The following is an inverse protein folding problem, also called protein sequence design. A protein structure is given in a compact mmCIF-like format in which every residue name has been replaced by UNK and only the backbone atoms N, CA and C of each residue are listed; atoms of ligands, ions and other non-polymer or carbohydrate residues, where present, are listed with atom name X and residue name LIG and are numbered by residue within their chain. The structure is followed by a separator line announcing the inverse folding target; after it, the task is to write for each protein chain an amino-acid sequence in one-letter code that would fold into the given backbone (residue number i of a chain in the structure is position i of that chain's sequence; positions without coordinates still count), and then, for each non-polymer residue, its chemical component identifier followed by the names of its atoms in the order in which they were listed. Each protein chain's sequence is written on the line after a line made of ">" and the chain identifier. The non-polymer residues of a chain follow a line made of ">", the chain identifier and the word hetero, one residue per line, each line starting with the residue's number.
data_IF_218336590891
#
_entry.id   IF_218336590891
#
_cell.length_a   1.000
_cell.length_b   1.000
_cell.length_c   1.000
_cell.angle_alpha   90.00
_cell.angle_beta   90.00
_cell.angle_gamma   90.00
#
_symmetry.space_group_name_H-M   'P 1'
#
loop_
_entity.id
_entity.type
_entity.pdbx_description
1 polymer ?
#
# COMPACT_ATOMS: atom_id res chain seq x y z
N UNK A 1 -8.16 5.18 14.14
CA UNK A 1 -7.17 4.28 14.31
C UNK A 1 -7.03 3.17 13.41
N UNK A 2 -7.79 3.35 12.76
CA UNK A 2 -7.14 2.44 10.63
C UNK A 2 -5.58 3.28 10.47
N UNK A 3 -6.45 4.72 10.23
CA UNK A 3 -4.91 5.66 9.86
C UNK A 3 -3.84 5.63 10.62
N UNK A 4 -3.75 5.43 11.88
CA UNK A 4 -2.37 5.07 12.44
C UNK A 4 -1.89 3.43 12.33
N UNK A 5 -2.92 2.65 12.02
CA UNK A 5 -2.50 1.45 11.57
C UNK A 5 -1.49 1.33 10.34
N UNK A 6 -2.52 2.28 9.33
CA UNK A 6 -1.93 2.61 8.06
C UNK A 6 -0.70 3.06 8.00
N UNK A 7 -0.50 3.78 9.32
CA UNK A 7 0.94 4.81 9.02
C UNK A 7 2.04 4.14 10.19
N UNK A 8 1.80 2.94 11.00
CA UNK A 8 2.52 2.27 11.71
C UNK A 8 2.88 1.38 10.44
N UNK A 9 2.22 0.62 9.64
CA UNK A 9 2.68 0.33 8.36
C UNK A 9 3.57 0.88 7.36
N UNK A 10 3.09 1.67 7.08
CA UNK A 10 4.44 2.67 6.14
C UNK A 10 5.48 3.00 7.36
N UNK A 11 5.24 3.18 8.22
CA UNK A 11 6.68 3.36 8.98
C UNK A 11 7.49 2.07 9.37
N UNK A 12 6.46 0.68 9.40
CA UNK A 12 7.40 0.11 9.51
C UNK A 12 7.98 -0.40 8.21
N UNK A 13 7.20 -0.41 7.23
CA UNK A 13 7.68 -0.35 5.48
C UNK A 13 8.99 0.41 5.34
N UNK A 14 9.32 1.62 5.66
CA UNK A 14 10.44 1.98 5.30
C UNK A 14 11.71 1.70 5.87
N UNK A 15 11.66 0.67 6.71
CA UNK A 15 12.64 -0.15 7.97
C UNK A 15 12.54 -1.45 7.20
N UNK A 16 11.76 -2.01 6.21
CA UNK A 16 11.95 -3.36 5.31
C UNK A 16 13.00 -3.29 4.51
N UNK A 17 14.45 -3.95 3.67
CA UNK A 17 14.95 -3.38 2.72
C UNK A 17 14.97 -5.34 2.72
N UNK A 18 14.54 -5.32 1.06
CA UNK A 18 14.81 -6.78 0.30
C UNK A 18 15.67 -6.95 -0.34
N UNK A 19 15.69 -8.12 -0.23
CA UNK A 19 17.58 -8.66 -0.80
C UNK A 19 16.86 -9.74 -1.86
N UNK A 20 17.64 -9.51 -3.00
CA UNK A 20 17.47 -10.96 -3.96
C UNK A 20 18.39 -11.75 -3.92
N UNK A 21 18.76 -12.58 -2.92
CA UNK A 21 19.51 -13.71 -3.05
C UNK A 21 19.54 -15.08 -4.04
N UNK A 22 20.44 -15.56 -4.31
CA UNK A 22 20.33 -17.10 -5.29
C UNK A 22 19.79 -18.17 -4.19
N UNK A 23 19.08 -18.03 -3.39
CA UNK A 23 18.47 -19.33 -2.03
C UNK A 23 17.11 -18.61 -1.68
N UNK A 24 16.95 -17.70 -2.68
CA UNK A 24 15.20 -17.07 -1.95
C UNK A 24 14.12 -17.48 -2.91
N UNK A 25 13.24 -17.91 -1.81
CA UNK A 25 12.53 -18.92 -2.06
C UNK A 25 11.15 -18.16 -2.90
N UNK A 26 10.95 -17.18 -2.94
CA UNK A 26 10.34 -15.94 -2.84
C UNK A 26 10.19 -15.88 -4.90
N UNK A 27 8.53 -15.63 -5.31
CA UNK A 27 8.08 -15.38 -6.43
C UNK A 27 7.92 -13.77 -6.92
N UNK A 28 8.38 -13.30 -7.82
CA UNK A 28 8.28 -12.45 -8.02
C UNK A 28 6.82 -11.48 -8.16
N UNK A 29 5.59 -12.27 -8.50
CA UNK A 29 4.53 -12.09 -8.35
C UNK A 29 4.18 -11.17 -6.42
N UNK A 30 4.77 -11.91 -5.88
CA UNK A 30 4.39 -11.38 -4.26
C UNK A 30 5.18 -10.25 -3.81
N UNK A 31 6.09 -9.62 -5.11
CA UNK A 31 7.27 -8.63 -4.44
C UNK A 31 6.27 -7.85 -4.36
N UNK A 32 6.75 -6.82 -3.52
CA UNK A 32 5.82 -5.64 -3.09
C UNK A 32 6.30 -3.88 -3.32
N UNK A 33 7.83 -3.99 -3.54
CA UNK A 33 7.97 -3.16 -4.17
C UNK A 33 9.81 -3.45 -4.81
N UNK A 34 9.84 -2.95 -5.93
CA UNK A 34 11.35 -3.56 -6.64
C UNK A 34 11.86 -1.40 -6.74
N UNK A 35 12.89 -1.60 -6.27
CA UNK A 35 13.27 0.65 -6.04
C UNK A 35 12.57 1.46 -5.32
N UNK A 36 11.48 0.75 -4.62
CA UNK A 36 10.63 1.89 -4.22
C UNK A 36 9.07 1.75 -5.21
N UNK A 37 8.94 1.77 -6.31
CA UNK A 37 7.52 1.00 -7.49
C UNK A 37 7.21 -0.16 -7.07
N UNK A 38 6.28 -0.02 -7.39
CA UNK A 38 5.18 -1.30 -7.32
C UNK A 38 5.57 -1.91 -8.80
N UNK A 39 5.12 -2.98 -8.96
CA UNK A 39 5.51 -3.95 -9.88
C UNK A 39 4.38 -3.09 -11.13
N UNK A 40 3.36 -3.58 -10.55
CA UNK A 40 2.51 -2.47 -11.66
C UNK A 40 2.09 -1.31 -12.06
N UNK A 41 3.00 -0.25 -11.33
CA UNK A 41 3.23 0.72 -11.49
C UNK A 41 4.66 0.86 -12.67
N UNK A 42 5.10 -0.09 -13.12
CA UNK A 42 6.17 -0.22 -14.34
C UNK A 42 5.10 -0.03 -15.43
N UNK A 43 5.48 0.57 -16.30
CA UNK A 43 4.90 0.68 -17.90
C UNK A 43 5.06 -1.20 -18.39
N UNK A 44 4.09 -1.37 -18.81
CA UNK A 44 3.97 -2.66 -19.90
C UNK A 44 4.25 -3.74 -18.73
N UNK A 45 3.89 -3.78 -17.60
CA UNK A 45 4.40 -4.79 -16.44
C UNK A 45 3.56 -6.23 -16.87
N UNK A 46 2.18 -6.17 -17.47
CA UNK A 46 1.88 -7.12 -18.35
C UNK A 46 3.10 -8.43 -18.89
N UNK A 47 4.05 -8.05 -19.45
CA UNK A 47 4.95 -8.57 -20.00
C UNK A 47 5.79 -9.65 -18.81
N UNK A 48 5.91 -9.21 -17.93
CA UNK A 48 6.12 -9.88 -16.66
C UNK A 48 5.28 -11.04 -16.21
N UNK A 49 4.18 -10.58 -15.88
CA UNK A 49 2.81 -11.34 -15.28
C UNK A 49 2.06 -12.69 -16.30
N UNK A 50 2.38 -12.24 -17.48
CA UNK A 50 1.57 -13.41 -18.68
C UNK A 50 2.85 -14.54 -18.57
N UNK A 51 4.23 -14.15 -18.43
CA UNK A 51 5.42 -15.53 -18.95
C UNK A 51 5.58 -15.67 -17.41
N UNK A 52 5.46 -15.14 -16.21
CA UNK A 52 6.03 -15.75 -15.30
C UNK A 52 4.82 -16.34 -13.94
N UNK A 53 5.27 -17.79 -14.00
CA UNK A 53 4.07 -18.57 -13.22
C UNK A 53 3.95 -18.00 -11.78
N UNK A 54 2.83 -18.24 -11.00
CA UNK A 54 2.49 -17.43 -9.75
C UNK A 54 3.07 -17.84 -8.92
N UNK A 55 4.11 -19.19 -9.08
CA UNK A 55 4.72 -19.79 -7.79
C UNK A 55 5.96 -19.85 -8.09
N UNK A 56 6.43 -18.97 -9.50
CA UNK A 56 7.62 -19.78 -10.06
C UNK A 56 8.38 -18.85 -9.00
N UNK A 57 9.95 -19.71 -8.40
CA UNK A 57 10.87 -19.25 -8.07
C UNK A 57 11.34 -17.77 -8.88
N UNK A 58 12.23 -17.00 -8.02
CA UNK A 58 13.39 -16.06 -8.73
C UNK A 58 14.65 -16.24 -9.13
N UNK A 59 14.65 -17.35 -9.03
CA UNK A 59 15.76 -18.24 -9.33
C UNK A 59 15.65 -18.68 -11.09
N UNK A 60 14.24 -18.69 -11.49
CA UNK A 60 14.03 -18.75 -12.81
C UNK A 60 14.35 -17.90 -13.42
N UNK A 61 14.98 -16.47 -13.26
CA UNK A 61 14.94 -15.21 -13.71
C UNK A 61 16.71 -14.62 -13.89
N UNK A 62 17.33 -15.37 -13.08
CA UNK A 62 18.58 -15.32 -13.12
C UNK A 62 19.73 -16.45 -13.51
N UNK A 63 21.30 -16.12 -13.85
CA UNK A 63 22.15 -17.42 -13.87
C UNK A 63 23.02 -16.57 -13.03
N UNK A 64 24.56 -17.23 -13.32
CA UNK A 64 25.86 -16.86 -12.59
C UNK A 64 26.44 -15.40 -13.21
N UNK A 65 25.65 -15.75 -14.69
CA UNK A 65 26.15 -13.85 -14.87
C UNK A 65 24.99 -12.57 -14.44
N UNK A 66 23.86 -13.01 -14.24
CA UNK A 66 23.06 -11.86 -13.77
C UNK A 66 21.73 -12.15 -14.06
N UNK A 67 20.43 -11.50 -13.94
CA UNK A 67 19.34 -11.50 -14.30
C UNK A 67 19.30 -12.22 -16.00
N UNK A 68 18.08 -12.74 -16.47
CA UNK A 68 17.68 -13.24 -17.70
C UNK A 68 16.28 -13.05 -17.67
N UNK A 69 16.07 -12.20 -19.15
CA UNK A 69 14.87 -11.59 -18.99
C UNK A 69 14.79 -12.66 -20.62
N UNK A 70 13.79 -13.40 -20.21
CA UNK A 70 13.05 -13.98 -22.30
C UNK A 70 13.05 -12.32 -23.23
N UNK A 71 13.24 -12.78 -24.16
CA UNK A 71 13.07 -11.65 -25.46
C UNK A 71 11.43 -11.16 -25.67
N UNK A 72 10.27 -11.35 -24.57
CA UNK A 72 9.05 -10.89 -24.31
C UNK A 72 9.01 -10.10 -23.45
N UNK A 73 9.83 -9.64 -22.60
CA UNK A 73 9.56 -8.90 -21.49
C UNK A 73 9.96 -7.60 -21.98
N UNK A 74 9.35 -6.29 -21.95
CA UNK A 74 9.41 -5.28 -22.15
C UNK A 74 10.85 -4.57 -21.55
N UNK A 75 11.13 -3.59 -22.53
CA UNK A 75 12.60 -2.84 -21.76
C UNK A 75 12.18 -2.55 -20.37
N UNK A 76 11.19 -1.93 -20.57
CA UNK A 76 10.89 -1.05 -19.18
C UNK A 76 11.52 -2.16 -18.20
N UNK A 77 10.79 -3.02 -17.80
CA UNK A 77 10.39 -3.92 -16.89
C UNK A 77 11.85 -4.36 -17.01
N UNK A 78 12.22 -4.67 -17.68
CA UNK A 78 13.95 -5.16 -17.84
C UNK A 78 15.19 -4.03 -17.10
N UNK A 79 14.51 -3.10 -17.44
CA UNK A 79 15.31 -1.80 -16.92
C UNK A 79 15.41 -1.48 -15.11
N UNK A 80 13.81 -1.59 -15.16
CA UNK A 80 13.21 -1.77 -13.39
C UNK A 80 13.85 -2.93 -12.08
N UNK A 81 14.21 -4.19 -13.01
CA UNK A 81 14.49 -4.70 -12.19
C UNK A 81 16.22 -5.67 -12.49
N UNK A 82 16.43 -5.14 -13.30
CA UNK A 82 17.82 -5.60 -14.00
C UNK A 82 19.04 -4.56 -12.44
N UNK A 83 18.59 -3.77 -12.64
CA UNK A 83 19.81 -2.72 -11.41
C UNK A 83 19.73 -3.77 -9.90
N UNK A 84 18.80 -4.25 -9.63
CA UNK A 84 18.20 -5.12 -8.05
C UNK A 84 19.80 -6.00 -8.13
N UNK A 85 20.36 -5.86 -6.82
CA UNK A 85 21.49 -7.06 -6.71
C UNK A 85 21.20 -8.13 -6.34
N UNK A 86 21.87 -9.04 -7.23
CA UNK A 86 21.71 -10.69 -6.95
C UNK A 86 22.46 -10.91 -5.74
N UNK A 87 22.45 -11.33 -4.65
CA UNK A 87 23.54 -11.62 -3.71
C UNK A 87 23.75 -13.16 -3.47
N UNK A 88 25.15 -13.34 -3.73
CA UNK A 88 25.34 -14.84 -3.88
C UNK A 88 26.49 -15.24 -2.60
N UNK A 89 26.53 -14.74 -1.54
CA UNK A 89 26.86 -14.75 0.07
C UNK A 89 26.34 -15.77 0.36
N UNK A 90 25.17 -16.86 -0.22
CA UNK A 90 25.00 -17.96 0.74
C UNK A 90 23.59 -17.44 1.75
N UNK A 91 23.11 -16.50 1.79
CA UNK A 91 21.94 -16.06 3.05
C UNK A 91 20.78 -16.45 2.25
N UNK A 92 19.72 -17.19 2.87
CA UNK A 92 18.86 -17.67 2.75
C UNK A 92 17.71 -16.15 3.10
N UNK A 93 18.51 -15.00 3.54
CA UNK A 93 17.79 -14.45 4.48
C UNK A 93 17.05 -13.31 3.07
N UNK A 94 16.28 -13.06 2.73
CA UNK A 94 15.43 -12.12 1.67
C UNK A 94 14.84 -10.58 1.89
N UNK A 95 14.49 -11.08 3.58
CA UNK A 95 13.84 -9.78 4.03
C UNK A 95 14.76 -8.85 5.24
N UNK A 96 15.68 -8.01 5.40
CA UNK A 96 16.17 -7.53 6.71
C UNK A 96 15.22 -6.62 7.09
N UNK A 97 15.59 -5.89 8.36
CA UNK A 97 15.41 -4.75 9.27
C UNK A 97 16.18 -3.60 9.30
N UNK A 98 16.44 -2.41 9.21
CA UNK A 98 17.17 -1.55 9.03
C UNK A 98 18.15 -1.93 8.10
N UNK A 99 19.37 -0.70 8.19
CA UNK A 99 20.50 -1.15 7.55
C UNK A 99 21.49 -2.05 8.16
N UNK A 100 21.16 -2.81 8.77
CA UNK A 100 21.77 -4.23 10.26
C UNK A 100 21.72 -5.59 9.16
N UNK A 101 22.17 -6.65 9.63
CA UNK A 101 21.45 -8.32 9.37
C UNK A 101 20.64 -8.54 10.23
N UNK A 102 19.61 -7.59 10.41
CA UNK A 102 18.75 -8.39 11.24
C UNK A 102 17.91 -9.04 10.66
N UNK A 103 17.37 -10.39 10.64
CA UNK A 103 17.03 -11.35 9.98
C UNK A 103 15.68 -11.97 10.47
N UNK A 104 15.52 -11.68 11.93
CA UNK A 104 14.66 -12.49 13.08
C UNK A 104 13.81 -11.49 13.39
N UNK A 105 11.97 -11.65 13.07
CA UNK A 105 10.94 -11.10 13.58
C UNK A 105 11.15 -10.59 15.32
N UNK A 106 11.82 -10.92 15.91
CA UNK A 106 11.42 -10.63 17.19
C UNK A 106 12.60 -9.56 17.38
N UNK A 107 13.86 -9.62 16.54
CA UNK A 107 14.32 -7.94 16.94
C UNK A 107 13.56 -6.85 15.99
N UNK A 108 12.82 -7.17 14.56
CA UNK A 108 12.40 -6.64 14.15
C UNK A 108 11.28 -5.48 15.09
N UNK A 109 10.40 -6.24 16.07
CA UNK A 109 9.47 -5.69 17.12
C UNK A 109 10.47 -5.32 17.80
N UNK A 110 11.48 -5.39 18.30
CA UNK A 110 12.77 -5.00 19.61
C UNK A 110 12.45 -3.42 19.04
N UNK A 111 12.95 -3.27 17.79
CA UNK A 111 13.44 -2.32 17.02
C UNK A 111 12.20 -1.09 17.09
N UNK A 112 11.10 -1.87 16.25
CA UNK A 112 10.09 -0.97 16.07
C UNK A 112 9.21 -0.23 16.91
N UNK A 113 9.46 -1.48 18.56
CA UNK A 113 8.73 -0.75 19.91
C UNK A 113 9.63 -0.12 20.79
N UNK A 114 10.85 -0.04 20.65
CA UNK A 114 12.11 0.78 20.88
C UNK A 114 11.38 1.87 21.86
N UNK A 115 10.83 2.67 21.21
CA UNK A 115 10.30 4.03 21.85
C UNK A 115 9.15 3.77 22.04
N UNK A 116 8.40 2.83 22.36
CA UNK A 116 6.67 2.82 22.68
C UNK A 116 6.65 2.97 24.31
N UNK A 117 6.38 3.67 25.24
CA UNK A 117 6.23 4.09 26.47
C UNK A 117 5.18 3.07 27.02
N UNK A 118 4.40 2.31 26.39
CA UNK A 118 3.18 1.38 27.03
C UNK A 118 3.89 0.29 26.99
N UNK A 119 4.71 -0.26 25.73
CA UNK A 119 5.80 -1.50 26.06
C UNK A 119 7.50 -1.15 26.37
N UNK A 120 7.71 -0.48 26.93
CA UNK A 120 8.87 -0.02 27.50
C UNK A 120 9.16 0.02 28.71
N UNK A 121 7.60 0.71 29.26
CA UNK A 121 7.85 0.97 30.71
C UNK A 121 7.13 -0.16 31.32
N UNK A 122 7.00 -1.21 30.88
CA UNK A 122 6.55 -2.77 31.29
C UNK A 122 7.94 -3.34 32.60
N UNK A 123 7.81 -3.23 33.63
CA UNK A 123 8.13 -3.85 34.45
C UNK A 123 8.68 -5.45 34.35
N UNK A 124 8.07 -6.06 33.97
CA UNK A 124 7.46 -7.27 33.55
C UNK A 124 8.23 -7.99 32.05
N UNK A 125 9.40 -8.72 32.13
CA UNK A 125 9.91 -9.38 30.95
C UNK A 125 9.07 -9.61 29.64
N UNK A 126 7.97 -10.15 30.13
CA UNK A 126 6.84 -10.73 29.49
C UNK A 126 5.13 -10.09 29.62
N UNK A 127 4.67 -10.10 29.02
CA UNK A 127 3.45 -9.83 28.95
C UNK A 127 2.50 -9.40 28.15
N UNK A 128 1.08 -9.59 28.11
CA UNK A 128 -0.11 -9.16 27.01
C UNK A 128 -0.82 -8.12 27.60
N UNK A 129 -0.35 -6.83 26.05
CA UNK A 129 -1.56 -5.57 26.34
C UNK A 129 -2.80 -5.95 25.59
N UNK A 130 -3.72 -5.66 26.34
CA UNK A 130 -5.02 -5.91 25.75
C UNK A 130 -5.81 -4.58 25.24
N UNK A 131 -6.07 -5.11 24.21
CA UNK A 131 -6.50 -4.15 22.74
C UNK A 131 -7.72 -3.35 23.68
N UNK A 132 -8.08 -3.12 24.58
CA UNK A 132 -9.14 -2.33 25.14
C UNK A 132 -9.64 -1.20 24.30
N UNK A 133 -8.91 -0.17 23.96
CA UNK A 133 -9.83 0.78 22.79
C UNK A 133 -10.09 0.20 21.70
N UNK A 134 -9.08 -0.37 21.21
CA UNK A 134 -9.66 -1.09 20.27
C UNK A 134 -11.29 -2.12 20.18
N UNK A 135 -11.53 -2.61 21.35
CA UNK A 135 -12.89 -3.69 21.70
C UNK A 135 -13.66 -2.32 21.54
N UNK A 136 -13.42 -1.42 22.63
CA UNK A 136 -14.34 -0.61 23.43
C UNK A 136 -14.76 0.46 21.70
N UNK A 137 -13.68 0.79 20.49
CA UNK A 137 -14.72 1.27 19.34
C UNK A 137 -15.17 0.68 18.72
N UNK A 138 -15.24 -0.92 18.57
CA UNK A 138 -15.82 -2.14 17.26
C UNK A 138 -17.08 -2.35 18.23
N UNK A 139 -16.89 -2.47 19.51
CA UNK A 139 -18.51 -2.27 20.28
C UNK A 139 -19.71 -0.84 19.86
N UNK A 140 -19.09 0.43 19.98
CA UNK A 140 -19.64 1.25 19.76
C UNK A 140 -19.90 1.83 18.26
N UNK A 141 -18.93 1.14 17.43
CA UNK A 141 -19.18 1.47 15.61
C UNK A 141 -20.40 0.39 15.14
N UNK A 142 -20.30 -1.18 16.43
CA UNK A 142 -21.90 -1.81 15.70
C UNK A 142 -22.11 -2.32 16.77
N UNK A 143 -23.12 -1.58 17.43
CA UNK A 143 -23.78 -1.89 18.56
C UNK A 143 -24.76 -2.94 18.72
N UNK A 144 -25.12 -3.10 17.70
CA UNK A 144 -25.96 -4.62 17.29
C UNK A 144 -25.22 -5.69 17.40
N UNK A 145 -24.06 -6.20 16.90
CA UNK A 145 -23.59 -7.23 16.49
C UNK A 145 -22.74 -7.60 17.61
N UNK A 146 -21.71 -6.42 17.99
CA UNK A 146 -20.51 -6.56 18.97
C UNK A 146 -20.48 -6.80 20.16
N UNK A 147 -21.71 -5.91 20.42
CA UNK A 147 -21.99 -5.38 21.93
C UNK A 147 -21.88 -6.18 23.07
N UNK A 148 -21.72 -7.14 22.72
CA UNK A 148 -22.13 -8.42 23.56
C UNK A 148 -20.68 -8.79 24.08
N UNK A 149 -19.99 -9.75 25.53
CA UNK A 149 -19.02 -10.59 25.69
C UNK A 149 -19.51 -11.72 25.17
N UNK A 150 -20.14 -12.55 24.34
CA UNK A 150 -20.26 -13.32 24.03
C UNK A 150 -19.23 -13.62 22.62
N UNK A 151 -18.69 -14.98 22.54
CA UNK A 151 -17.85 -15.27 21.50
C UNK A 151 -18.54 -14.80 19.58
N UNK A 152 -18.08 -13.79 19.27
CA UNK A 152 -18.76 -13.81 17.85
C UNK A 152 -17.87 -14.52 16.77
N UNK A 153 -18.67 -14.42 15.65
CA UNK A 153 -18.32 -15.11 14.33
C UNK A 153 -17.31 -14.16 13.41
N UNK A 154 -15.98 -14.68 13.53
CA UNK A 154 -14.47 -13.88 12.98
C UNK A 154 -15.02 -13.84 11.27
N UNK A 155 -15.64 -14.19 10.76
CA UNK A 155 -16.50 -13.84 9.23
C UNK A 155 -17.05 -12.68 9.70
N UNK A 156 -17.79 -12.32 10.07
CA UNK A 156 -18.99 -11.42 10.20
C UNK A 156 -17.85 -10.48 10.81
N UNK A 157 -16.93 -10.51 12.00
CA UNK A 157 -16.33 -9.53 11.96
C UNK A 157 -15.34 -8.88 10.97
N UNK A 158 -14.79 -9.48 10.29
CA UNK A 158 -14.05 -9.57 8.89
C UNK A 158 -14.81 -8.49 7.91
N UNK A 159 -15.64 -9.00 7.80
CA UNK A 159 -16.66 -8.29 6.93
C UNK A 159 -16.69 -6.88 7.45
N UNK A 160 -17.41 -7.10 8.71
CA UNK A 160 -17.59 -5.55 9.34
C UNK A 160 -16.37 -4.81 9.17
N UNK A 161 -15.38 -5.25 9.39
CA UNK A 161 -14.10 -4.50 9.68
C UNK A 161 -13.83 -3.91 8.09
N UNK A 162 -13.95 -4.85 7.22
CA UNK A 162 -13.42 -4.45 5.72
C UNK A 162 -14.12 -3.17 5.46
N UNK A 163 -15.72 -3.06 5.62
CA UNK A 163 -17.02 -2.23 5.24
C UNK A 163 -16.69 -1.12 5.96
N UNK A 164 -16.10 -0.50 7.28
CA UNK A 164 -15.94 0.42 8.13
C UNK A 164 -14.21 0.43 7.20
N UNK A 165 -13.32 0.37 7.05
CA UNK A 165 -11.70 0.46 6.02
C UNK A 165 -12.51 1.51 4.88
N UNK A 166 -13.75 0.49 4.00
CA UNK A 166 -14.37 1.46 2.48
C UNK A 166 -14.57 2.78 3.15
N UNK A 167 -15.14 2.59 4.17
CA UNK A 167 -16.03 3.96 4.65
C UNK A 167 -15.67 4.84 4.97
N UNK A 168 -14.08 4.92 5.76
CA UNK A 168 -13.19 5.59 5.93
C UNK A 168 -12.09 6.19 4.97
N UNK A 169 -11.76 5.22 3.47
CA UNK A 169 -10.67 5.84 2.86
C UNK A 169 -12.18 6.55 1.96
N UNK A 170 -12.92 6.29 1.74
CA UNK A 170 -13.85 6.88 0.71
C UNK A 170 -14.43 8.22 1.15
N UNK A 171 -14.51 8.13 2.74
CA UNK A 171 -15.22 9.63 2.83
C UNK A 171 -13.37 10.33 3.16
N UNK A 172 -12.05 9.53 3.10
CA UNK A 172 -10.82 10.56 2.88
C UNK A 172 -10.52 11.34 1.65
N UNK A 173 -11.01 10.49 0.61
CA UNK A 173 -11.07 10.76 -1.12
C UNK A 173 -11.80 12.18 -0.94
N UNK A 174 -13.30 11.68 -1.13
CA UNK A 174 -14.36 12.81 -0.98
C UNK A 174 -13.76 14.02 -0.31
N UNK A 175 -12.55 14.48 0.81
CA UNK A 175 -12.23 15.25 1.66
C UNK A 175 -11.63 15.95 1.46
N UNK A 176 -10.60 15.31 0.03
CA UNK A 176 -9.19 16.07 -0.81
C UNK A 176 -9.89 16.55 -1.63
N UNK A 177 -11.29 15.73 -2.44
CA UNK A 177 -11.48 16.71 -3.95
C UNK A 177 -12.15 17.61 -4.20
N UNK A 178 -12.59 18.15 -2.24
CA UNK A 178 -13.39 19.36 -1.83
C UNK A 178 -12.53 20.72 -1.69
N UNK A 179 -10.85 20.25 -1.36
CA UNK A 179 -9.94 20.77 -0.84
C UNK A 179 -9.02 21.86 -2.02
N UNK A 180 -9.36 21.30 -3.18
CA UNK A 180 -9.08 21.41 -4.73
C UNK A 180 -9.43 22.89 -5.40
N UNK A 181 -10.54 23.26 -5.03
CA UNK A 181 -11.54 24.24 -5.79
C UNK A 181 -11.64 25.28 -5.29
N UNK A 182 -10.39 25.97 -4.36
CA UNK A 182 -10.73 27.33 -4.23
C UNK A 182 -9.19 28.07 -3.95
N UNK A 183 -9.27 29.13 -4.98
CA UNK A 183 -7.69 29.87 -4.98
C UNK A 183 -7.05 29.68 -5.95
N UNK A 184 -7.19 30.70 -7.43
CA UNK A 184 -7.36 32.36 -7.51
C UNK A 184 -7.85 32.87 -8.59
N UNK A 185 -9.39 33.06 -8.86
CA UNK A 185 -9.27 33.93 -10.39
C UNK A 185 -8.90 35.04 -9.58
N UNK A 186 -7.56 35.78 -10.55
CA UNK A 186 -7.21 36.83 -10.13
C UNK A 186 -7.46 38.12 -11.49
N UNK A 187 -8.51 38.79 -11.21
CA UNK A 187 -9.13 39.75 -11.96
C UNK A 187 -7.85 40.73 -12.80
N UNK A 188 -7.75 40.99 -14.02
CA UNK A 188 -7.18 42.10 -14.54
C UNK A 188 -8.68 42.61 -15.20
N UNK A 189 -9.06 44.17 -15.29
CA UNK A 189 -9.77 44.60 -15.73
C UNK A 189 -9.06 45.60 -17.38
N UNK A 190 -10.16 45.69 -17.79
CA UNK A 190 -9.70 46.92 -19.31
C UNK A 190 -9.12 46.93 -20.02
N UNK A 191 -10.26 46.58 -21.82
CA UNK A 191 -9.89 47.21 -22.39
C UNK A 191 -10.65 46.70 -24.27
N UNK A 192 -11.81 47.23 -23.79
CA UNK A 192 -12.51 47.79 -25.50
C UNK A 192 -12.12 46.77 -26.35
N UNK A 193 -13.59 45.60 -27.16
CA UNK A 193 -14.06 45.94 -28.48
C UNK A 193 -15.42 45.86 -28.31
N UNK A 194 -16.31 45.99 -28.88
CA UNK A 194 -17.52 45.61 -29.36
C UNK A 194 -17.89 45.04 -30.62
N UNK A 195 -18.11 43.81 -30.33
CA UNK A 195 -18.85 43.40 -31.74
C UNK A 195 -20.11 42.32 -31.59
N UNK A 196 -21.29 42.80 -31.85
CA UNK A 196 -22.57 42.28 -31.76
C UNK A 196 -22.60 41.50 -33.32
N UNK A 197 -23.34 40.45 -32.91
CA UNK A 197 -23.91 39.84 -33.97
C UNK A 197 -24.76 38.82 -33.25
N UNK A 198 -26.21 38.78 -33.58
CA UNK A 198 -27.38 38.42 -33.63
C UNK A 198 -27.24 36.97 -34.58
N UNK A 199 -28.37 35.72 -33.27
CA UNK A 199 -28.80 34.70 -34.95
C UNK A 199 -28.72 33.88 -33.40
N UNK A 200 -30.12 33.55 -32.98
CA UNK A 200 -30.70 31.84 -33.05
C UNK A 200 -30.71 30.87 -32.09
N UNK A 201 -31.72 30.73 -31.40
CA UNK A 201 -32.05 29.63 -30.36
C UNK A 201 -32.04 27.87 -31.11
N UNK A 202 -31.72 27.34 -30.39
CA UNK A 202 -32.86 26.09 -29.90
C UNK A 202 -32.15 25.63 -28.78
N UNK A 203 -33.51 25.48 -28.10
CA UNK A 203 -33.56 25.04 -26.36
C UNK A 203 -33.43 23.28 -26.77
N UNK A 204 -33.30 22.43 -26.37
CA UNK A 204 -33.52 21.32 -26.08
C UNK A 204 -33.07 20.33 -24.95
N UNK A 205 -33.81 20.32 -23.61
CA UNK A 205 -34.22 19.99 -22.75
C UNK A 205 -34.34 18.27 -23.32
N UNK A 206 -33.61 16.85 -22.43
CA UNK A 206 -34.06 15.90 -22.43
C UNK A 206 -33.54 15.09 -21.01
N UNK A 207 -34.50 15.12 -20.49
CA UNK A 207 -33.87 14.46 -18.68
C UNK A 207 -34.41 12.49 -18.93
N UNK A 208 -33.82 12.10 -17.84
CA UNK A 208 -34.26 11.09 -17.32
C UNK A 208 -34.14 9.90 -17.30
N UNK A 209 -33.51 8.75 -16.72
CA UNK A 209 -33.79 7.56 -16.30
C UNK A 209 -33.88 6.64 -17.35
N UNK A 210 -32.54 5.38 -17.04
CA UNK A 210 -33.60 4.64 -15.43
C UNK A 210 -32.03 4.24 -14.63
#
# INVERSE_FOLDING_TARGET
>A
MWKNICKTTIKAKNNFVFKVSVNSPISLRWDYVCNGLYLYEVQHHHSLLYSFHENAPLSELYDPTGWIFPTCYHADVQNAIRPIPIIRDGSANCLNWAKGNVTKFGHFMKDYYRNDNEINSSKKKTGAIAPKRFVQRVKKRNEELFRSYMHQDAHEFLIFLLNELVDILEKEANAKDSLGTSSQSEKIANGSEKIYLHGNDVQTSVQQRL
#
